data_IF_044694507461
#
_entry.id   IF_044694507461
#
_cell.length_a   1.000
_cell.length_b   1.000
_cell.length_c   1.000
_cell.angle_alpha   90.00
_cell.angle_beta   90.00
_cell.angle_gamma   90.00
#
_symmetry.space_group_name_H-M   'P 1'
#
loop_
_entity.id
_entity.type
_entity.pdbx_description
1 polymer ?
#
# COMPACT_ATOMS: atom_id res chain seq x y z
N UNK A 1 -3.43 29.62 -2.99
CA UNK A 1 -4.31 28.38 -2.47
C UNK A 1 -3.26 26.77 -1.76
N UNK A 2 -2.18 27.53 -2.49
CA UNK A 2 -0.99 25.96 -1.61
C UNK A 2 -0.87 26.19 -0.50
N UNK A 3 -0.82 27.27 0.34
CA UNK A 3 -0.66 27.44 1.87
C UNK A 3 -1.72 27.02 2.78
N UNK A 4 -2.68 26.91 2.26
CA UNK A 4 -3.86 25.84 2.84
C UNK A 4 -3.86 24.49 3.21
N UNK A 5 -3.20 23.60 2.12
CA UNK A 5 -3.13 22.26 2.80
C UNK A 5 -2.28 22.05 3.67
N UNK A 6 -0.95 22.73 4.00
CA UNK A 6 -0.04 22.70 4.99
C UNK A 6 -0.45 22.78 6.73
N UNK A 7 -1.27 23.61 6.70
CA UNK A 7 -1.84 24.13 8.15
C UNK A 7 -2.52 23.08 8.97
N UNK A 8 -3.24 22.30 7.89
CA UNK A 8 -4.07 21.04 8.55
C UNK A 8 -3.33 20.11 9.13
N UNK A 9 -2.08 19.56 9.03
CA UNK A 9 -1.33 19.02 9.84
C UNK A 9 -0.72 19.56 10.83
N UNK A 10 -0.55 20.51 11.19
CA UNK A 10 -0.01 20.83 12.63
C UNK A 10 -1.18 20.57 13.42
N UNK A 11 -2.45 20.58 13.15
CA UNK A 11 -3.88 20.76 14.37
C UNK A 11 -3.85 19.46 14.71
N UNK A 12 -3.48 18.44 13.85
CA UNK A 12 -3.79 16.43 14.66
C UNK A 12 -2.46 16.37 16.08
N UNK A 13 -1.43 16.96 15.89
CA UNK A 13 -0.45 16.95 16.43
C UNK A 13 -0.56 17.38 18.27
N UNK A 14 -2.16 18.15 18.79
CA UNK A 14 -2.07 18.71 20.23
C UNK A 14 -3.21 17.91 20.74
N UNK A 15 -2.98 16.98 20.73
CA UNK A 15 -4.09 16.08 21.91
C UNK A 15 -3.91 14.66 22.24
N UNK A 16 -2.64 14.07 23.29
CA UNK A 16 -2.17 13.41 23.67
C UNK A 16 -3.05 13.35 24.97
N UNK A 17 -3.93 12.25 25.09
CA UNK A 17 -4.82 11.82 26.40
C UNK A 17 -3.56 10.78 26.89
N UNK A 18 -3.88 11.66 28.24
CA UNK A 18 -2.37 10.66 29.25
C UNK A 18 -2.58 9.07 29.71
N UNK A 19 -1.49 8.81 29.78
CA UNK A 19 -1.69 7.67 30.05
C UNK A 19 -1.73 6.79 31.29
N UNK A 20 -2.72 5.68 31.12
CA UNK A 20 -3.01 4.96 32.31
C UNK A 20 -2.25 3.55 32.09
N UNK A 21 -1.22 3.55 33.09
CA UNK A 21 -0.36 2.14 33.23
C UNK A 21 -0.61 0.93 32.66
N UNK A 22 0.31 -0.07 32.85
CA UNK A 22 0.02 -0.96 31.46
C UNK A 22 -0.42 -2.73 33.09
N UNK A 23 -1.66 -2.78 32.96
CA UNK A 23 -2.15 -4.17 33.48
C UNK A 23 -1.38 -5.21 32.41
N UNK A 24 -1.05 -5.64 33.51
CA UNK A 24 0.15 -7.43 33.47
C UNK A 24 -0.65 -8.36 33.81
N UNK A 25 -1.29 -9.12 33.02
CA UNK A 25 -1.89 -10.02 33.40
C UNK A 25 -1.07 -11.35 32.68
N UNK A 26 -0.48 -12.19 32.70
CA UNK A 26 -0.22 -12.91 31.69
C UNK A 26 -0.41 -14.15 31.53
N UNK A 27 -0.92 -13.70 29.49
CA UNK A 27 -2.02 -15.23 29.01
C UNK A 27 -0.97 -16.38 29.29
N UNK A 28 -1.93 -16.94 30.24
CA UNK A 28 -2.07 -18.50 29.87
C UNK A 28 -1.53 -19.40 28.75
N UNK A 29 -0.44 -19.96 28.06
CA UNK A 29 0.06 -20.48 27.33
C UNK A 29 -0.35 -21.91 27.62
N UNK A 30 -1.84 -22.53 27.00
CA UNK A 30 -2.01 -23.38 26.65
C UNK A 30 -1.28 -24.25 25.94
N UNK A 31 0.13 -24.91 25.69
CA UNK A 31 0.48 -25.66 25.24
C UNK A 31 -0.58 -27.43 24.93
N UNK A 32 -0.95 -26.53 23.61
CA UNK A 32 -1.51 -28.43 23.01
C UNK A 32 -0.09 -29.40 22.96
N UNK A 33 0.06 -29.63 23.46
CA UNK A 33 1.17 -31.21 23.43
C UNK A 33 0.66 -31.79 22.31
N UNK A 34 0.48 -31.59 21.06
CA UNK A 34 0.11 -32.59 19.68
C UNK A 34 0.87 -33.99 20.16
N UNK A 35 0.58 -35.17 20.98
CA UNK A 35 0.74 -36.68 21.30
C UNK A 35 0.33 -37.20 19.69
N UNK A 36 1.98 -37.43 19.48
CA UNK A 36 2.50 -38.02 18.38
C UNK A 36 1.77 -39.49 18.22
N UNK A 37 1.18 -40.00 17.39
CA UNK A 37 0.75 -41.80 17.57
C UNK A 37 1.70 -42.80 17.58
N UNK A 38 1.98 -43.18 18.79
CA UNK A 38 3.15 -44.31 18.85
C UNK A 38 2.54 -45.67 18.08
N UNK A 39 2.43 -45.45 17.44
CA UNK A 39 2.48 -46.97 16.11
C UNK A 39 3.47 -46.72 15.49
N UNK A 40 4.70 -47.19 15.72
CA UNK A 40 5.98 -47.60 14.36
C UNK A 40 6.73 -48.65 14.77
N UNK A 41 5.39 -49.59 14.78
CA UNK A 41 6.24 -51.64 14.69
C UNK A 41 7.08 -51.11 13.32
N UNK A 42 7.88 -50.68 13.62
CA UNK A 42 9.42 -50.49 12.40
C UNK A 42 9.78 -52.51 12.67
N UNK A 43 9.68 -53.27 12.04
CA UNK A 43 10.34 -54.13 12.10
C UNK A 43 11.75 -54.42 12.36
N UNK A 44 12.03 -55.61 13.35
CA UNK A 44 13.52 -55.36 13.77
C UNK A 44 14.56 -55.99 12.99
N UNK A 45 15.20 -54.65 12.41
CA UNK A 45 16.30 -54.98 11.56
C UNK A 45 17.25 -55.84 11.96
N UNK A 46 17.31 -56.84 11.11
CA UNK A 46 18.16 -57.91 11.27
C UNK A 46 19.81 -58.17 11.91
N UNK A 47 19.81 -58.41 12.36
CA UNK A 47 21.75 -58.53 13.21
C UNK A 47 22.47 -58.43 12.60
N UNK A 48 22.43 -59.40 11.42
CA UNK A 48 23.35 -59.83 10.26
C UNK A 48 23.82 -58.40 9.47
N UNK A 49 22.70 -57.45 9.22
CA UNK A 49 23.03 -56.52 8.84
C UNK A 49 23.58 -55.26 8.95
N UNK A 50 24.08 -55.26 10.91
CA UNK A 50 24.80 -54.01 11.40
C UNK A 50 26.29 -54.58 11.33
N UNK A 51 26.92 -55.74 10.67
CA UNK A 51 28.23 -56.16 11.27
C UNK A 51 29.08 -56.04 10.11
N UNK A 52 28.77 -55.42 9.23
CA UNK A 52 29.16 -54.46 7.74
C UNK A 52 29.01 -53.36 7.24
N UNK A 53 28.86 -52.40 8.12
CA UNK A 53 29.14 -51.03 8.21
C UNK A 53 30.72 -50.83 8.33
N UNK A 54 31.33 -50.71 7.64
CA UNK A 54 32.87 -49.96 7.40
C UNK A 54 32.23 -48.48 7.86
N UNK A 55 33.17 -47.49 9.18
CA UNK A 55 32.74 -46.51 9.47
C UNK A 55 33.12 -45.71 7.81
N UNK A 56 32.26 -45.09 7.54
CA UNK A 56 31.93 -43.98 6.38
C UNK A 56 32.74 -42.84 6.76
N UNK A 57 34.07 -42.54 6.10
CA UNK A 57 34.68 -41.60 6.50
C UNK A 57 33.90 -40.40 6.40
N UNK A 58 34.59 -39.37 7.55
CA UNK A 58 33.73 -38.07 8.01
C UNK A 58 33.65 -37.26 6.38
N UNK A 59 34.73 -37.33 5.37
CA UNK A 59 34.61 -36.54 3.95
C UNK A 59 33.59 -37.35 3.20
N UNK A 60 33.98 -38.28 3.35
CA UNK A 60 32.24 -38.88 2.38
C UNK A 60 30.81 -38.52 2.16
N UNK A 61 30.72 -37.35 3.68
CA UNK A 61 29.21 -36.85 3.65
C UNK A 61 29.22 -35.55 3.27
N UNK A 62 28.67 -35.43 2.08
CA UNK A 62 28.81 -34.02 1.51
C UNK A 62 28.77 -33.03 2.53
N UNK A 63 29.59 -31.67 3.21
CA UNK A 63 28.94 -31.04 3.91
C UNK A 63 27.86 -30.22 3.63
N UNK A 64 26.90 -30.61 5.19
CA UNK A 64 25.58 -30.26 4.87
C UNK A 64 25.52 -28.85 4.97
N UNK A 65 25.27 -28.49 4.19
CA UNK A 65 24.94 -26.95 3.42
C UNK A 65 23.82 -26.47 4.26
N UNK A 66 24.21 -25.86 5.04
CA UNK A 66 22.91 -25.43 6.05
C UNK A 66 21.63 -24.23 4.99
N UNK A 67 21.08 -25.88 4.87
CA UNK A 67 19.83 -25.08 3.86
C UNK A 67 18.53 -25.05 5.09
N UNK A 68 19.13 -24.62 6.36
CA UNK A 68 17.77 -24.35 6.81
C UNK A 68 17.42 -23.01 6.76
N UNK A 69 15.76 -22.34 5.79
CA UNK A 69 15.81 -21.48 5.16
C UNK A 69 15.48 -20.65 6.36
N UNK A 70 16.56 -19.67 6.09
CA UNK A 70 16.72 -18.08 6.86
C UNK A 70 15.14 -18.09 7.66
N UNK A 71 15.04 -18.21 8.91
CA UNK A 71 13.76 -17.78 9.36
C UNK A 71 13.49 -16.18 9.26
N UNK A 72 12.79 -15.93 8.24
CA UNK A 72 11.78 -14.28 8.03
C UNK A 72 11.44 -13.89 9.47
N UNK A 73 12.75 -12.85 9.49
CA UNK A 73 11.89 -11.88 10.84
C UNK A 73 10.81 -11.44 10.54
N UNK A 74 10.05 -12.10 11.45
CA UNK A 74 8.27 -10.93 11.40
C UNK A 74 8.72 -9.37 12.00
N UNK A 75 8.27 -8.89 10.97
CA UNK A 75 7.76 -7.36 11.55
C UNK A 75 6.76 -6.89 12.27
N UNK A 76 6.66 -6.93 13.61
CA UNK A 76 5.50 -6.52 14.24
C UNK A 76 5.50 -4.96 14.32
N UNK A 77 4.11 -4.61 13.35
CA UNK A 77 3.71 -3.00 13.10
C UNK A 77 2.96 -3.06 14.60
N UNK A 78 2.59 -1.27 14.42
CA UNK A 78 1.88 -0.80 15.82
C UNK A 78 0.58 -0.92 14.85
N UNK A 79 -0.20 -1.08 15.73
CA UNK A 79 -1.83 -0.66 15.66
C UNK A 79 -2.22 0.90 14.83
N UNK A 80 -1.41 1.69 15.25
CA UNK A 80 -1.44 3.26 14.66
C UNK A 80 -1.53 2.95 13.04
N UNK A 81 -0.18 1.63 12.68
CA UNK A 81 0.39 1.49 11.32
C UNK A 81 -0.95 1.01 10.55
N UNK A 82 -1.33 -0.25 11.09
CA UNK A 82 -3.06 -0.84 10.76
C UNK A 82 -4.17 0.48 10.66
N UNK A 83 -4.13 0.99 11.57
CA UNK A 83 -5.49 2.10 11.24
C UNK A 83 -4.71 3.67 9.53
N UNK A 84 -3.97 3.82 9.84
CA UNK A 84 -3.63 4.39 8.74
C UNK A 84 -3.78 3.54 7.07
N UNK A 85 -3.10 2.15 7.42
CA UNK A 85 -3.42 1.17 6.15
C UNK A 85 -4.95 1.27 6.03
N UNK A 86 -5.85 0.97 7.04
CA UNK A 86 -6.94 1.08 7.02
C UNK A 86 -7.11 2.40 5.94
N UNK A 87 -7.38 3.70 6.43
CA UNK A 87 -7.62 4.61 5.76
C UNK A 87 -6.97 4.78 4.57
N UNK A 88 -5.94 4.32 4.19
CA UNK A 88 -5.07 4.68 2.66
C UNK A 88 -5.97 3.47 1.63
N UNK A 89 -6.49 2.08 1.74
CA UNK A 89 -6.65 1.43 1.51
C UNK A 89 -8.48 1.87 1.08
N UNK A 90 -9.03 2.77 1.83
CA UNK A 90 -10.69 3.14 2.19
C UNK A 90 -10.51 4.54 0.92
N UNK A 91 -9.18 5.29 1.30
CA UNK A 91 -9.02 6.47 0.32
C UNK A 91 -8.83 5.94 -1.30
N UNK A 92 -8.24 4.99 -1.23
CA UNK A 92 -7.99 4.46 -2.84
C UNK A 92 -8.81 3.50 -3.80
N UNK A 93 -9.99 2.99 -2.61
CA UNK A 93 -11.49 2.28 -3.06
C UNK A 93 -12.06 3.62 -3.56
N UNK A 94 -12.08 4.86 -3.26
CA UNK A 94 -13.19 6.19 -3.49
C UNK A 94 -12.52 6.73 -4.49
N UNK A 95 -11.27 7.00 -4.47
CA UNK A 95 -10.59 7.93 -5.63
C UNK A 95 -10.74 7.13 -6.77
N UNK A 96 -10.94 5.79 -7.52
CA UNK A 96 -11.46 5.44 -8.79
C UNK A 96 -13.00 6.09 -9.45
N UNK A 97 -13.88 5.95 -8.45
CA UNK A 97 -15.50 6.52 -8.63
C UNK A 97 -15.57 7.77 -8.91
N UNK A 98 -14.39 8.44 -8.12
CA UNK A 98 -14.56 10.27 -8.27
C UNK A 98 -13.49 10.22 -9.96
N UNK A 99 -12.23 9.59 -9.96
CA UNK A 99 -11.98 9.75 -11.10
C UNK A 99 -13.15 9.68 -12.32
N UNK A 100 -13.86 8.73 -12.23
CA UNK A 100 -15.05 8.36 -13.74
C UNK A 100 -15.70 9.18 -13.21
N UNK A 101 -16.40 10.11 -12.43
CA UNK A 101 -17.12 11.23 -12.07
C UNK A 101 -16.15 12.82 -12.66
N UNK A 102 -14.92 12.94 -12.78
CA UNK A 102 -13.89 13.63 -12.74
C UNK A 102 -13.79 13.62 -14.07
N UNK A 103 -13.46 12.80 -14.59
CA UNK A 103 -13.35 12.46 -16.21
C UNK A 103 -14.49 12.81 -17.21
N UNK A 104 -15.89 12.44 -16.81
CA UNK A 104 -16.95 12.31 -17.54
C UNK A 104 -17.61 14.12 -17.18
N UNK A 105 -17.33 15.07 -16.10
CA UNK A 105 -17.01 16.74 -16.04
C UNK A 105 -16.15 16.89 -16.80
N UNK A 106 -15.10 16.29 -17.17
CA UNK A 106 -13.95 17.57 -17.77
C UNK A 106 -14.38 17.16 -19.35
N UNK A 107 -15.06 16.04 -19.81
CA UNK A 107 -15.08 15.41 -21.02
C UNK A 107 -16.72 16.18 -21.87
N UNK A 108 -17.44 16.68 -20.83
CA UNK A 108 -18.48 17.48 -20.66
C UNK A 108 -17.93 18.92 -20.96
N UNK A 109 -17.15 19.39 -20.41
CA UNK A 109 -16.35 20.79 -20.25
C UNK A 109 -16.17 21.46 -22.12
N UNK A 110 -15.27 20.16 -22.47
CA UNK A 110 -14.61 20.20 -23.97
C UNK A 110 -15.63 19.62 -25.15
N UNK A 111 -16.65 18.76 -24.81
CA UNK A 111 -17.36 18.37 -25.90
C UNK A 111 -18.99 19.05 -26.36
N UNK A 112 -19.40 19.40 -24.91
CA UNK A 112 -20.40 20.09 -25.20
C UNK A 112 -20.80 21.66 -25.58
N UNK A 113 -21.69 21.23 -26.38
CA UNK A 113 -21.72 22.51 -27.09
C UNK A 113 -22.45 24.12 -26.34
N UNK A 114 -23.39 23.48 -25.70
CA UNK A 114 -24.38 24.06 -24.73
C UNK A 114 -24.41 23.07 -23.52
N UNK A 115 -23.33 24.10 -22.82
CA UNK A 115 -22.95 23.26 -21.39
C UNK A 115 -23.77 23.92 -19.70
N UNK A 116 -24.32 22.67 -19.41
CA UNK A 116 -25.41 23.25 -18.39
C UNK A 116 -24.54 23.80 -17.09
N UNK A 117 -24.82 24.77 -16.68
CA UNK A 117 -24.51 26.05 -15.70
C UNK A 117 -23.96 25.18 -14.29
N UNK A 118 -24.29 23.70 -14.21
CA UNK A 118 -23.94 23.22 -13.24
C UNK A 118 -22.63 22.53 -13.54
N UNK A 119 -22.34 22.12 -14.63
CA UNK A 119 -20.93 21.08 -15.01
C UNK A 119 -19.52 21.82 -14.67
N UNK A 120 -19.59 23.45 -14.39
CA UNK A 120 -18.52 24.08 -14.35
C UNK A 120 -18.07 23.79 -12.43
N UNK A 121 -19.25 24.55 -11.83
CA UNK A 121 -18.67 24.18 -10.33
C UNK A 121 -18.87 22.86 -9.69
N UNK A 122 -19.44 21.92 -10.35
CA UNK A 122 -19.12 20.92 -9.93
C UNK A 122 -17.48 19.98 -10.47
N UNK A 123 -17.16 19.97 -11.85
CA UNK A 123 -16.14 19.65 -11.97
C UNK A 123 -15.27 20.23 -10.96
N UNK A 124 -14.95 21.13 -10.38
CA UNK A 124 -14.03 22.43 -9.70
C UNK A 124 -14.37 21.66 -8.35
N UNK A 125 -15.58 21.34 -7.78
CA UNK A 125 -15.40 21.01 -6.75
C UNK A 125 -15.38 19.27 -6.49
N UNK A 126 -15.68 18.93 -7.52
CA UNK A 126 -15.24 17.06 -7.77
C UNK A 126 -13.53 17.36 -7.38
N UNK A 127 -12.82 18.41 -8.54
CA UNK A 127 -11.36 18.57 -8.21
C UNK A 127 -10.56 18.61 -6.88
N UNK A 128 -11.48 19.33 -6.04
CA UNK A 128 -11.32 19.66 -4.62
C UNK A 128 -11.48 18.17 -4.02
N UNK A 129 -12.44 17.51 -3.91
CA UNK A 129 -12.93 16.32 -3.15
C UNK A 129 -11.10 15.17 -3.26
N UNK A 130 -11.37 15.38 -4.81
CA UNK A 130 -9.85 14.38 -5.56
C UNK A 130 -8.23 14.84 -4.73
N UNK A 131 -7.82 16.47 -4.80
CA UNK A 131 -7.16 16.76 -4.00
C UNK A 131 -7.09 16.12 -2.72
N UNK A 132 -8.19 16.61 -2.36
CA UNK A 132 -8.02 15.86 -0.43
C UNK A 132 -7.84 14.83 -0.07
N UNK A 133 -8.72 14.12 -1.29
CA UNK A 133 -8.37 12.29 -1.01
C UNK A 133 -6.87 12.33 -1.00
N UNK A 134 -6.32 12.19 -2.31
CA UNK A 134 -5.24 12.20 -2.67
C UNK A 134 -3.97 12.48 -1.37
N UNK A 135 -4.18 13.80 -1.06
CA UNK A 135 -3.38 14.53 0.17
C UNK A 135 -3.72 13.12 1.19
N UNK A 136 -4.82 12.94 1.64
CA UNK A 136 -5.11 11.76 2.58
C UNK A 136 -4.36 10.84 2.78
N UNK A 137 -3.93 10.28 1.32
CA UNK A 137 -3.42 9.07 0.93
C UNK A 137 -2.14 8.86 0.94
N UNK A 138 -1.84 9.98 0.40
CA UNK A 138 -0.02 10.88 0.38
C UNK A 138 0.45 10.35 2.09
N UNK A 139 0.00 11.08 2.49
CA UNK A 139 0.57 11.21 3.53
C UNK A 139 0.27 9.92 4.55
N UNK A 140 -1.07 9.19 4.79
CA UNK A 140 -0.89 7.80 5.46
C UNK A 140 0.22 7.02 4.47
N UNK A 141 0.25 6.90 2.96
CA UNK A 141 0.88 6.13 2.10
C UNK A 141 2.94 6.23 2.23
N UNK A 142 2.78 7.34 2.53
CA UNK A 142 4.66 7.57 3.02
C UNK A 142 4.54 7.49 4.20
N UNK A 143 4.09 7.92 5.16
CA UNK A 143 4.31 7.34 6.75
C UNK A 143 4.18 5.87 6.69
N UNK A 144 3.37 5.13 6.20
CA UNK A 144 3.15 3.56 6.26
C UNK A 144 4.66 2.91 5.56
N UNK A 145 5.23 3.43 4.22
CA UNK A 145 6.15 3.49 3.56
C UNK A 145 7.72 3.56 4.22
N UNK A 146 7.61 4.60 5.35
CA UNK A 146 8.76 4.83 6.53
C UNK A 146 8.53 3.68 7.41
N UNK A 147 7.43 3.28 7.64
CA UNK A 147 7.77 2.46 8.83
C UNK A 147 7.74 0.80 8.38
N UNK A 148 7.38 0.75 7.02
CA UNK A 148 8.09 -0.49 6.92
C UNK A 148 9.42 -0.96 6.13
N UNK A 149 9.94 0.45 6.18
CA UNK A 149 11.72 0.41 5.30
C UNK A 149 12.34 -0.66 5.58
N UNK A 150 12.10 -1.32 6.56
CA UNK A 150 13.01 -2.66 6.44
C UNK A 150 12.26 -4.09 6.43
N UNK A 151 11.08 -3.93 6.12
CA UNK A 151 10.42 -5.16 5.40
C UNK A 151 11.17 -5.40 4.09
N UNK A 152 11.43 -7.06 3.97
CA UNK A 152 11.69 -6.93 2.75
C UNK A 152 11.14 -7.78 1.38
N UNK A 153 9.65 -8.27 2.12
CA UNK A 153 8.34 -8.94 1.52
C UNK A 153 8.31 -7.57 0.76
N UNK A 154 7.70 -8.35 -0.59
CA UNK A 154 7.21 -7.33 -1.20
C UNK A 154 7.64 -5.78 -2.33
N UNK A 155 8.85 -5.79 -1.47
CA UNK A 155 9.56 -4.34 -1.46
C UNK A 155 9.98 -3.79 -3.01
N UNK A 156 10.09 -4.33 -3.98
CA UNK A 156 10.09 -3.83 -5.01
C UNK A 156 8.49 -3.49 -5.50
N UNK A 157 7.33 -4.54 -4.92
CA UNK A 157 6.07 -3.85 -5.46
C UNK A 157 5.77 -2.49 -4.63
N UNK A 158 6.34 -2.39 -3.37
CA UNK A 158 5.39 -1.20 -2.76
C UNK A 158 6.53 0.40 -3.24
N UNK A 159 7.39 0.18 -3.68
CA UNK A 159 8.35 1.30 -4.15
C UNK A 159 8.10 1.46 -5.90
N UNK A 160 7.22 0.76 -6.08
CA UNK A 160 7.21 0.86 -7.85
C UNK A 160 5.50 1.22 -7.42
N UNK A 161 4.76 0.89 -6.54
CA UNK A 161 3.66 1.67 -5.93
C UNK A 161 3.91 3.05 -5.62
N UNK A 162 4.28 3.09 -4.71
CA UNK A 162 4.73 4.22 -4.73
C UNK A 162 5.28 5.41 -5.36
N UNK A 163 6.39 5.02 -6.30
CA UNK A 163 6.73 6.17 -7.26
C UNK A 163 5.63 6.44 -8.45
N UNK A 164 4.86 5.32 -8.91
CA UNK A 164 3.72 5.40 -9.39
C UNK A 164 2.82 6.45 -8.80
N UNK A 165 2.26 6.42 -7.52
CA UNK A 165 1.33 7.04 -6.80
C UNK A 165 1.80 8.68 -6.91
N UNK A 166 3.43 9.15 -6.53
CA UNK A 166 4.28 10.42 -6.16
C UNK A 166 3.95 11.04 -7.78
N UNK A 167 4.48 9.69 -8.70
CA UNK A 167 4.31 10.61 -10.07
C UNK A 167 3.05 11.05 -10.72
N UNK A 168 1.80 10.67 -9.61
CA UNK A 168 -0.05 11.09 -9.80
C UNK A 168 0.00 12.24 -9.62
N UNK A 169 0.77 12.06 -7.97
CA UNK A 169 0.44 12.85 -7.17
C UNK A 169 0.96 14.94 -7.99
N UNK A 170 2.64 14.58 -8.13
CA UNK A 170 2.60 15.51 -9.01
C UNK A 170 1.93 15.98 -10.40
N UNK A 171 1.45 15.10 -10.95
CA UNK A 171 0.60 15.73 -12.16
C UNK A 171 -0.49 16.12 -11.47
N UNK A 172 -1.45 15.93 -11.24
CA UNK A 172 -2.33 17.00 -10.36
C UNK A 172 -2.39 17.54 -9.61
N UNK A 173 -0.70 18.33 -9.22
CA UNK A 173 -0.63 19.65 -8.62
C UNK A 173 -0.97 20.53 -9.67
N UNK A 174 0.33 20.04 -10.72
CA UNK A 174 0.42 20.67 -12.07
C UNK A 174 -1.15 20.48 -13.05
N UNK A 175 -1.78 19.28 -12.91
CA UNK A 175 -3.03 19.43 -13.37
C UNK A 175 -3.80 20.66 -12.96
N UNK A 176 -3.72 21.00 -11.34
CA UNK A 176 -4.63 22.06 -10.66
C UNK A 176 -4.46 23.45 -11.09
N UNK A 177 -2.49 24.07 -11.13
CA UNK A 177 -2.17 24.97 -11.87
C UNK A 177 -2.73 24.88 -13.21
N UNK A 178 -2.35 24.41 -13.68
CA UNK A 178 -2.83 24.46 -15.48
C UNK A 178 -4.50 24.83 -15.35
N UNK A 179 -5.45 24.72 -14.52
CA UNK A 179 -7.18 24.36 -14.42
C UNK A 179 -7.42 25.93 -14.49
N UNK A 180 -6.86 27.17 -14.25
CA UNK A 180 -6.49 28.58 -14.11
C UNK A 180 -6.72 28.80 -16.16
N UNK A 181 -5.67 28.29 -16.41
CA UNK A 181 -5.43 28.59 -17.41
C UNK A 181 -6.20 28.46 -18.67
N UNK A 182 -6.61 26.91 -18.62
CA UNK A 182 -7.42 26.13 -19.70
C UNK A 182 -8.83 26.60 -19.87
N UNK A 183 -8.93 28.29 -19.31
CA UNK A 183 -10.38 28.87 -19.96
C UNK A 183 -9.39 29.66 -20.87
N UNK A 184 -7.92 30.26 -21.63
CA UNK A 184 -8.21 31.27 -22.28
C UNK A 184 -7.66 30.43 -23.41
N UNK A 185 -7.47 29.27 -23.69
CA UNK A 185 -6.78 28.75 -24.88
C UNK A 185 -7.36 27.15 -24.89
N UNK A 186 -7.78 26.61 -26.20
CA UNK A 186 -7.50 25.29 -26.69
C UNK A 186 -6.50 24.74 -26.54
N UNK A 187 -5.23 25.52 -26.47
CA UNK A 187 -3.68 24.54 -26.20
C UNK A 187 -3.95 24.11 -24.95
N UNK A 188 -4.19 25.16 -23.79
CA UNK A 188 -4.26 24.74 -22.36
C UNK A 188 -4.97 23.99 -22.06
N UNK A 189 -5.97 24.19 -22.84
CA UNK A 189 -7.50 23.02 -22.08
C UNK A 189 -6.76 21.55 -22.47
N UNK A 190 -6.35 20.76 -23.86
CA UNK A 190 -5.70 19.90 -23.99
C UNK A 190 -4.98 20.20 -22.71
N UNK A 191 -3.96 20.63 -22.73
CA UNK A 191 -2.71 20.55 -22.10
C UNK A 191 -2.85 19.79 -20.34
N UNK A 192 -4.14 20.83 -19.81
CA UNK A 192 -4.84 20.54 -19.00
C UNK A 192 -5.52 18.76 -18.95
N UNK A 193 -6.08 19.06 -19.56
CA UNK A 193 -7.03 17.17 -19.98
C UNK A 193 -5.79 16.01 -19.92
N UNK A 194 -4.59 16.52 -20.83
CA UNK A 194 -3.82 15.44 -20.97
C UNK A 194 -2.80 15.03 -19.75
N UNK A 195 -2.86 15.95 -19.10
CA UNK A 195 -1.92 16.22 -17.65
C UNK A 195 -2.88 15.45 -16.88
N UNK A 196 -3.82 15.58 -16.93
CA UNK A 196 -5.10 14.84 -15.83
C UNK A 196 -5.32 13.69 -15.94
N UNK A 197 -5.37 13.05 -17.46
CA UNK A 197 -5.56 11.62 -17.54
C UNK A 197 -4.79 10.90 -17.23
N UNK A 198 -3.35 11.45 -17.31
CA UNK A 198 -1.91 10.93 -17.46
C UNK A 198 -1.83 10.47 -15.97
N UNK A 199 -2.14 11.63 -15.09
CA UNK A 199 -1.89 11.08 -13.93
C UNK A 199 -3.22 10.70 -13.05
N UNK A 200 -4.32 10.28 -13.71
CA UNK A 200 -5.09 9.06 -13.61
C UNK A 200 -4.84 8.08 -13.45
N UNK A 201 -3.81 7.68 -14.87
CA UNK A 201 -3.92 6.85 -15.13
C UNK A 201 -2.98 6.34 -14.94
N UNK A 202 -2.08 6.78 -13.97
CA UNK A 202 -0.64 6.29 -13.26
C UNK A 202 -0.94 6.00 -11.87
N UNK A 203 -1.99 6.70 -11.15
CA UNK A 203 -2.99 6.36 -10.31
C UNK A 203 -3.52 5.32 -10.16
N UNK A 204 -4.07 5.04 -10.92
CA UNK A 204 -5.25 3.83 -11.40
C UNK A 204 -4.33 2.53 -11.52
N UNK A 205 -3.39 2.58 -12.29
CA UNK A 205 -2.32 1.40 -12.52
C UNK A 205 -1.45 1.21 -11.22
N UNK A 206 -1.28 2.47 -10.24
CA UNK A 206 -0.52 1.89 -8.73
C UNK A 206 -1.22 1.58 -7.94
N UNK A 207 -2.53 1.51 -8.41
CA UNK A 207 -3.69 0.92 -7.25
C UNK A 207 -3.83 -0.52 -7.47
N UNK A 208 -4.19 -0.39 -9.24
CA UNK A 208 -4.62 -2.35 -9.66
C UNK A 208 -3.27 -2.76 -9.37
N UNK A 209 -2.23 -2.61 -9.10
CA UNK A 209 -0.83 -3.54 -8.75
C UNK A 209 -0.68 -3.94 -7.64
N UNK A 210 -1.51 -3.04 -6.59
CA UNK A 210 -1.39 -3.67 -5.18
C UNK A 210 -2.52 -4.18 -4.70
N UNK A 211 -3.98 -4.20 -5.84
CA UNK A 211 -5.27 -5.25 -5.31
C UNK A 211 -4.64 -6.62 -5.94
N UNK A 212 -4.05 -6.72 -7.44
CA UNK A 212 -4.05 -8.05 -8.24
C UNK A 212 -2.86 -8.84 -7.32
N UNK A 213 -1.90 -8.01 -6.69
CA UNK A 213 -0.68 -9.02 -5.54
C UNK A 213 -1.10 -9.14 -4.60
N UNK A 214 -1.89 -8.46 -4.01
CA UNK A 214 -1.98 -8.69 -2.27
C UNK A 214 -3.18 -9.27 -2.21
N UNK A 215 -4.35 -9.85 -3.26
CA UNK A 215 -5.64 -9.72 -3.28
C UNK A 215 -6.49 -9.17 -2.65
N UNK A 216 -7.36 -8.54 -3.05
CA UNK A 216 -8.46 -8.48 -2.51
C UNK A 216 -9.29 -9.00 -1.57
#
# INVERSE_FOLDING_TARGET
>A
MILGAIAIVALIQASEPATSGPDTTPARRDTVAASLPADSTAAPIPRELMLDARPVPAWAYPAATDTQPKRRHAVEYSDWYYRRLQVHRWGSWLELPVFGTEFWLGQKLINDVQLASWVKPTHSGVAGVLGGLFAINTITGVWNLYDSRNDTEDRALVWTHSALMLASDAGFVITGALGGNAKHSGSDRNLHRNVAIASMSLATAGTLLMWIKRGL
#
